data_IF_283564147957
#
_entry.id   IF_283564147957
#
_cell.length_a   1.000
_cell.length_b   1.000
_cell.length_c   1.000
_cell.angle_alpha   90.00
_cell.angle_beta   90.00
_cell.angle_gamma   90.00
#
_symmetry.space_group_name_H-M   'P 1'
#
loop_
_entity.id
_entity.type
_entity.pdbx_description
1 polymer ?
#
# COMPACT_ATOMS: atom_id res chain seq x y z
N UNK A 1 -3.33 -20.71 7.84
CA UNK A 1 -1.57 -19.83 8.29
C UNK A 1 -1.68 -18.61 7.68
N UNK A 2 -1.65 -17.24 7.64
CA UNK A 2 -1.29 -16.12 6.56
C UNK A 2 0.09 -16.87 6.48
N UNK A 3 0.50 -17.07 5.07
CA UNK A 3 2.00 -17.23 4.53
C UNK A 3 2.06 -16.03 4.49
N UNK A 4 3.02 -15.69 5.46
CA UNK A 4 3.95 -14.08 5.72
C UNK A 4 4.92 -14.41 5.11
N UNK A 5 4.74 -13.86 3.83
CA UNK A 5 5.63 -13.44 2.62
C UNK A 5 6.45 -12.30 3.29
N UNK A 6 7.49 -13.00 3.80
CA UNK A 6 8.62 -12.18 4.56
C UNK A 6 9.38 -11.33 3.31
N UNK A 7 9.16 -9.85 3.11
CA UNK A 7 9.29 -8.82 2.24
C UNK A 7 8.21 -8.70 0.89
N UNK A 8 7.03 -8.90 1.04
CA UNK A 8 6.09 -8.68 0.53
C UNK A 8 5.32 -7.66 1.18
N UNK A 9 4.90 -6.39 0.59
CA UNK A 9 4.30 -5.59 0.92
C UNK A 9 3.10 -5.04 0.44
N UNK A 10 1.74 -5.00 1.24
CA UNK A 10 0.29 -4.63 0.38
C UNK A 10 -0.28 -3.91 0.89
N UNK A 11 -0.32 -2.74 1.03
CA UNK A 11 -1.30 -1.17 1.03
C UNK A 11 -2.91 -1.61 0.24
N UNK A 12 -3.90 -0.80 0.80
CA UNK A 12 -5.11 -0.75 0.24
C UNK A 12 -5.96 -0.03 1.33
N UNK A 13 -6.61 1.27 0.85
CA UNK A 13 -6.89 1.87 0.72
C UNK A 13 -6.71 3.16 1.33
N UNK A 14 -5.31 3.47 0.91
CA UNK A 14 -4.87 4.80 1.26
C UNK A 14 -5.02 5.91 0.87
N UNK A 15 -5.49 6.77 1.87
CA UNK A 15 -5.88 8.05 1.20
C UNK A 15 -4.75 9.07 1.83
N UNK A 16 -4.05 10.40 1.55
CA UNK A 16 -3.57 10.77 2.16
C UNK A 16 -3.90 12.84 1.24
N UNK A 17 -4.00 13.56 2.09
CA UNK A 17 -4.11 14.60 1.92
C UNK A 17 -2.45 15.68 1.61
N UNK A 18 -2.62 16.77 1.08
CA UNK A 18 -1.59 17.87 1.39
C UNK A 18 -1.99 18.85 1.33
N UNK A 19 -2.03 19.80 2.76
CA UNK A 19 -3.00 21.06 2.95
C UNK A 19 -4.54 20.44 2.68
N UNK A 20 -5.03 21.26 1.30
CA UNK A 20 -6.30 20.91 1.10
C UNK A 20 -6.30 20.30 -0.37
N UNK A 21 -5.27 19.75 -0.77
CA UNK A 21 -5.24 18.69 -1.99
C UNK A 21 -5.19 17.22 -1.60
N UNK A 22 -6.05 16.33 -1.92
CA UNK A 22 -6.32 14.98 -1.98
C UNK A 22 -5.17 14.70 -3.00
N UNK A 23 -3.67 13.70 -2.48
CA UNK A 23 -2.33 13.69 -2.74
C UNK A 23 -3.01 11.79 -3.29
N UNK A 24 -3.66 11.55 -2.44
CA UNK A 24 -3.59 9.83 -2.78
C UNK A 24 -5.33 9.58 -2.55
N UNK A 25 -6.15 8.80 -3.21
CA UNK A 25 -7.06 8.73 -3.04
C UNK A 25 -7.60 7.43 -3.25
N UNK A 26 -7.65 6.73 -2.41
CA UNK A 26 -8.35 4.78 -2.29
C UNK A 26 -6.99 4.51 -2.77
N UNK A 27 -6.03 4.30 -2.64
CA UNK A 27 -4.82 3.96 -3.34
C UNK A 27 -4.42 2.49 -3.19
N UNK A 28 -4.57 1.31 -3.64
CA UNK A 28 -3.79 0.55 -3.32
C UNK A 28 -2.36 0.12 -4.12
N UNK A 29 -1.46 -0.41 -3.12
CA UNK A 29 0.12 -0.70 -3.87
C UNK A 29 0.45 -2.14 -3.36
N UNK A 30 0.89 -3.34 -4.66
CA UNK A 30 1.70 -4.34 -4.35
C UNK A 30 3.13 -4.14 -4.38
N UNK A 31 4.04 -4.46 -3.61
CA UNK A 31 5.05 -4.87 -3.90
C UNK A 31 5.53 -6.54 -3.87
N UNK A 32 6.08 -7.13 -4.10
CA UNK A 32 6.34 -8.50 -4.42
C UNK A 32 7.40 -8.52 -3.64
N UNK A 33 7.54 -9.83 -3.23
CA UNK A 33 9.38 -9.98 -2.89
C UNK A 33 9.99 -10.15 -4.11
N UNK A 34 11.17 -9.64 -3.72
CA UNK A 34 12.56 -9.42 -5.01
C UNK A 34 12.82 -11.14 -4.56
N UNK A 35 13.28 -12.08 -5.76
CA UNK A 35 13.72 -12.56 -5.99
C UNK A 35 15.40 -13.10 -5.16
#
# INVERSE_FOLDING_TARGET
MPSSHNGHISITGVSKYYGRHKALDDVSLEIPRAR
#
